data_IF_440551872121
#
_entry.id   IF_440551872121
#
_cell.length_a   1.000
_cell.length_b   1.000
_cell.length_c   1.000
_cell.angle_alpha   90.00
_cell.angle_beta   90.00
_cell.angle_gamma   90.00
#
_symmetry.space_group_name_H-M   'P 1'
#
loop_
_entity.id
_entity.type
_entity.pdbx_description
1 polymer ?
#
# COMPACT_ATOMS: atom_id res chain seq x y z
N UNK A 1 -8.57 72.73 -1.17
CA UNK A 1 -7.55 72.03 -1.80
C UNK A 1 -6.49 71.19 -1.05
N UNK A 2 -6.79 69.83 -0.60
CA UNK A 2 -5.92 69.36 0.05
C UNK A 2 -4.86 68.60 -1.12
N UNK A 3 -3.63 68.24 -0.62
CA UNK A 3 -2.75 67.83 -1.45
C UNK A 3 -2.80 66.06 -1.47
N UNK A 4 -2.96 65.06 -2.27
CA UNK A 4 -3.28 63.82 -1.93
C UNK A 4 -1.57 62.61 -1.97
N UNK A 5 -1.33 62.72 -1.26
CA UNK A 5 -0.22 62.09 -1.08
C UNK A 5 0.18 60.66 -1.75
N UNK A 6 1.21 60.36 -2.57
CA UNK A 6 1.67 58.66 -3.44
C UNK A 6 0.92 57.86 -2.54
N UNK A 7 0.39 56.63 -2.68
CA UNK A 7 0.18 54.90 -2.15
C UNK A 7 1.71 54.88 -1.88
N UNK A 8 1.43 54.28 -0.48
CA UNK A 8 3.13 53.54 0.09
C UNK A 8 3.20 51.95 -0.38
N UNK A 9 4.49 52.08 -1.36
CA UNK A 9 4.21 50.40 -2.05
C UNK A 9 5.50 49.78 -0.89
N UNK A 10 4.38 48.45 -0.57
CA UNK A 10 5.77 47.65 0.39
C UNK A 10 4.69 46.55 1.37
N UNK A 11 3.19 47.02 1.47
CA UNK A 11 2.44 46.31 2.07
C UNK A 11 1.97 44.73 1.60
N UNK A 12 1.76 44.71 -0.34
CA UNK A 12 1.27 43.43 -1.31
C UNK A 12 2.65 42.94 -1.73
N UNK A 13 3.56 43.03 -1.54
CA UNK A 13 5.27 42.12 -1.69
C UNK A 13 5.26 41.08 -0.24
N UNK A 14 5.34 42.46 0.36
CA UNK A 14 5.63 41.26 1.84
C UNK A 14 4.64 40.22 2.52
N UNK A 15 2.93 40.04 1.88
CA UNK A 15 2.16 39.22 2.33
C UNK A 15 2.28 38.43 1.20
N UNK A 16 2.72 38.88 0.06
CA UNK A 16 2.91 37.70 -1.09
C UNK A 16 4.06 36.58 -0.81
N UNK A 17 5.00 36.87 0.08
CA UNK A 17 6.32 36.12 0.45
C UNK A 17 5.73 34.69 1.04
N UNK A 18 4.94 35.38 2.10
CA UNK A 18 4.84 34.49 3.36
C UNK A 18 3.57 33.54 2.90
N UNK A 19 2.99 33.86 2.24
CA UNK A 19 1.58 32.90 1.40
C UNK A 19 2.41 31.86 0.17
N UNK A 20 3.45 32.47 -0.39
CA UNK A 20 4.02 31.80 -1.44
C UNK A 20 4.90 30.65 -0.19
N UNK A 21 5.49 30.62 0.73
CA UNK A 21 5.98 30.24 1.78
C UNK A 21 4.82 29.29 2.54
N UNK A 22 4.16 29.43 2.79
CA UNK A 22 2.96 28.62 3.29
C UNK A 22 2.42 27.60 2.59
N UNK A 23 2.03 28.10 1.20
CA UNK A 23 1.63 27.01 0.27
C UNK A 23 3.01 26.45 -0.34
N UNK A 24 4.25 26.53 -0.12
CA UNK A 24 5.42 25.44 -0.31
C UNK A 24 5.21 24.70 0.70
N UNK A 25 4.96 25.10 2.12
CA UNK A 25 5.04 24.26 2.72
C UNK A 25 3.96 23.24 3.01
N UNK A 26 3.08 23.82 3.01
CA UNK A 26 1.88 23.00 2.83
C UNK A 26 2.16 21.90 1.70
N UNK A 27 2.17 21.88 0.54
CA UNK A 27 2.74 21.40 -0.63
C UNK A 27 3.75 20.19 -0.37
N UNK A 28 4.83 20.85 0.44
CA UNK A 28 5.76 19.60 1.18
C UNK A 28 5.38 18.89 1.99
N UNK A 29 4.37 19.34 3.01
CA UNK A 29 3.43 18.30 3.76
C UNK A 29 2.83 17.26 3.38
N UNK A 30 1.88 17.56 2.37
CA UNK A 30 1.49 16.71 0.76
C UNK A 30 2.30 15.77 0.65
N UNK A 31 3.39 16.07 0.16
CA UNK A 31 4.11 14.98 -0.47
C UNK A 31 5.03 13.96 0.18
N UNK A 32 5.26 14.91 1.37
CA UNK A 32 5.59 13.70 2.50
C UNK A 32 4.71 12.71 3.36
N UNK A 33 3.12 13.23 2.91
CA UNK A 33 2.32 12.21 3.56
C UNK A 33 2.16 11.01 2.44
N UNK A 34 1.91 11.75 1.15
CA UNK A 34 1.89 10.78 -0.46
C UNK A 34 3.23 9.57 -0.49
N UNK A 35 4.53 10.18 0.06
CA UNK A 35 5.50 9.44 0.40
C UNK A 35 5.12 8.10 1.39
N UNK A 36 4.71 8.42 2.62
CA UNK A 36 4.96 7.37 3.97
C UNK A 36 3.81 6.73 3.16
N UNK A 37 2.51 7.01 2.84
CA UNK A 37 1.48 6.14 2.06
C UNK A 37 1.86 5.26 1.25
N UNK A 38 2.39 5.62 0.05
CA UNK A 38 3.40 4.70 -0.73
C UNK A 38 4.65 3.49 0.29
N UNK A 39 5.20 3.98 0.99
CA UNK A 39 5.95 2.89 1.66
C UNK A 39 5.11 2.38 2.17
N UNK A 40 3.87 2.65 2.68
CA UNK A 40 3.35 2.03 3.62
C UNK A 40 2.64 1.15 2.72
N UNK A 41 2.00 1.13 1.20
CA UNK A 41 1.06 0.38 0.85
C UNK A 41 2.05 -0.47 -0.01
N UNK A 42 3.51 -0.46 -0.13
CA UNK A 42 4.39 -1.01 -0.60
C UNK A 42 4.59 -2.32 0.57
N UNK A 43 4.82 -1.77 1.59
CA UNK A 43 5.18 -2.71 2.35
C UNK A 43 4.09 -3.91 2.81
N UNK A 44 2.88 -3.39 2.79
CA UNK A 44 2.01 -4.24 2.88
C UNK A 44 1.59 -5.11 1.32
N UNK A 45 1.90 -4.66 0.42
CA UNK A 45 2.07 -5.07 -1.25
C UNK A 45 3.55 -6.72 -0.59
N UNK A 46 3.80 -6.49 -0.11
CA UNK A 46 5.38 -7.30 0.22
C UNK A 46 4.62 -8.56 1.36
N UNK A 47 4.04 -8.03 2.16
CA UNK A 47 3.32 -8.45 2.76
C UNK A 47 2.33 -9.74 2.03
N UNK A 48 1.48 -9.28 1.31
CA UNK A 48 0.74 -9.93 0.54
C UNK A 48 1.25 -10.85 -0.32
N UNK A 49 2.50 -10.43 -1.03
CA UNK A 49 3.13 -11.24 -1.70
C UNK A 49 3.92 -12.84 -1.10
N UNK A 50 4.60 -12.12 0.28
CA UNK A 50 5.20 -13.44 1.03
C UNK A 50 3.88 -14.33 1.38
N UNK A 51 2.68 -13.49 1.89
CA UNK A 51 1.52 -14.49 2.43
C UNK A 51 0.83 -15.68 1.24
N UNK A 52 0.90 -14.98 0.10
CA UNK A 52 0.63 -16.04 -1.15
C UNK A 52 1.48 -16.68 -1.51
N UNK A 53 2.62 -16.73 -1.65
CA UNK A 53 3.92 -17.73 -1.36
C UNK A 53 4.04 -18.53 -0.52
N UNK A 54 3.82 -18.64 0.81
CA UNK A 54 3.73 -19.15 1.76
C UNK A 54 2.45 -20.44 1.70
N UNK A 55 1.17 -19.53 1.25
CA UNK A 55 0.16 -20.50 1.22
C UNK A 55 0.14 -21.46 0.35
N UNK A 56 0.77 -21.05 -0.90
CA UNK A 56 0.78 -22.11 -1.95
C UNK A 56 1.92 -23.01 -1.87
N UNK A 57 3.10 -23.06 -1.07
CA UNK A 57 4.02 -23.63 -0.79
C UNK A 57 3.37 -24.85 0.30
N UNK A 58 2.63 -24.26 1.67
CA UNK A 58 2.02 -25.26 2.21
C UNK A 58 0.83 -26.09 1.47
N UNK A 59 0.37 -25.33 1.40
CA UNK A 59 -1.21 -26.37 0.19
C UNK A 59 -0.19 -27.59 -0.84
N UNK A 60 0.61 -27.09 -1.79
CA UNK A 60 1.46 -27.65 -2.85
C UNK A 60 2.18 -28.62 -2.11
N UNK A 61 2.36 -28.79 -0.28
CA UNK A 61 2.88 -29.96 0.12
C UNK A 61 2.05 -30.90 1.08
N UNK A 62 0.71 -30.44 0.58
CA UNK A 62 -0.24 -30.99 1.16
C UNK A 62 -1.03 -30.90 2.36
N UNK A 63 -0.54 -29.70 2.99
CA UNK A 63 -1.34 -28.78 4.54
C UNK A 63 -2.05 -28.04 4.06
N UNK A 64 -2.88 -28.44 3.95
CA UNK A 64 -4.22 -27.38 3.28
C UNK A 64 -4.26 -27.20 5.11
N UNK A 65 -4.93 -27.61 5.48
CA UNK A 65 -5.19 -27.11 6.75
C UNK A 65 -4.68 -25.56 7.46
N UNK A 66 -3.72 -25.97 7.09
CA UNK A 66 -1.86 -25.43 8.08
C UNK A 66 -1.82 -23.85 7.04
N UNK A 67 -2.19 -24.24 5.40
CA UNK A 67 -1.65 -23.19 4.61
C UNK A 67 -2.36 -21.26 5.01
N UNK A 68 -3.45 -21.43 4.75
CA UNK A 68 -4.14 -20.03 5.31
C UNK A 68 -4.23 -19.69 6.77
N UNK A 69 -4.08 -20.53 7.70
CA UNK A 69 -3.45 -20.12 9.42
C UNK A 69 -2.14 -19.34 8.79
N UNK A 70 -1.08 -20.07 8.30
CA UNK A 70 0.58 -19.30 8.36
C UNK A 70 0.38 -18.32 7.60
N UNK A 71 -0.11 -18.20 6.41
CA UNK A 71 -0.47 -17.36 5.54
C UNK A 71 -0.78 -16.03 6.39
N UNK A 72 -2.16 -15.73 7.15
CA UNK A 72 -2.68 -14.85 8.13
C UNK A 72 -1.63 -14.34 9.15
N UNK A 73 -0.92 -14.94 9.51
CA UNK A 73 0.50 -14.75 10.35
C UNK A 73 1.12 -13.41 9.45
N UNK A 74 1.67 -13.77 8.39
CA UNK A 74 2.73 -12.74 7.68
C UNK A 74 1.18 -11.92 7.02
N UNK A 75 0.37 -11.96 6.68
CA UNK A 75 -0.43 -11.05 5.99
C UNK A 75 -0.95 -10.09 6.31
N UNK A 76 -1.12 -8.44 5.37
CA UNK A 76 -1.96 -7.08 6.40
C UNK A 76 -3.16 -7.60 7.18
N UNK A 77 -3.63 -6.37 7.76
CA UNK A 77 -4.63 -7.16 8.84
C UNK A 77 -5.68 -7.07 7.43
N UNK A 78 -7.00 -7.66 8.11
CA UNK A 78 -8.15 -7.55 7.21
C UNK A 78 -7.57 -8.38 5.73
N UNK A 79 -6.67 -8.73 5.71
CA UNK A 79 -6.55 -9.35 4.59
C UNK A 79 -7.54 -11.02 4.31
N UNK A 80 -7.91 -10.55 2.78
CA UNK A 80 -8.72 -12.25 2.22
C UNK A 80 -7.66 -13.12 1.35
N UNK A 81 -7.93 -14.20 2.30
CA UNK A 81 -7.12 -15.57 1.59
C UNK A 81 -7.64 -16.20 1.30
N UNK A 82 -7.41 -16.96 -0.18
CA UNK A 82 -8.12 -17.71 -1.34
C UNK A 82 -7.26 -18.69 -1.46
N UNK A 83 -6.93 -19.97 -1.79
CA UNK A 83 -6.27 -21.31 -2.20
C UNK A 83 -6.91 -22.11 -2.98
N UNK A 84 -6.70 -22.58 -3.94
CA UNK A 84 -6.97 -23.43 -4.72
C UNK A 84 -6.55 -24.24 -5.55
N UNK A 85 -6.96 -25.23 -5.76
CA UNK A 85 -5.89 -26.33 -6.54
C UNK A 85 -5.81 -26.44 -7.99
N UNK A 86 -5.14 -26.43 -8.96
CA UNK A 86 -5.58 -26.41 -10.37
C UNK A 86 -4.86 -27.73 -11.04
N UNK A 87 -4.78 -28.68 -11.14
CA UNK A 87 -4.32 -30.11 -11.40
C UNK A 87 -3.41 -30.61 -10.44
N UNK A 88 -1.89 -29.97 -10.99
CA UNK A 88 -0.46 -30.34 -10.63
C UNK A 88 -0.41 -28.83 -9.66
N UNK A 89 -1.20 -28.34 -9.67
CA UNK A 89 -0.50 -26.55 -9.41
C UNK A 89 -1.55 -26.71 -8.25
N UNK A 90 -1.08 -25.55 -7.51
CA UNK A 90 -1.57 -24.69 -5.81
C UNK A 90 -1.71 -23.25 -6.25
N UNK A 91 -2.47 -22.40 -6.19
CA UNK A 91 -2.97 -21.10 -6.52
C UNK A 91 -3.12 -20.70 -5.28
N UNK A 92 -2.01 -19.80 -4.96
CA UNK A 92 -3.15 -18.78 -3.62
C UNK A 92 -3.03 -17.53 -4.15
N UNK A 93 -4.07 -16.80 -3.45
CA UNK A 93 -4.58 -15.48 -4.05
C UNK A 93 -4.73 -14.75 -2.32
N UNK A 94 -4.15 -13.61 -2.58
CA UNK A 94 -3.93 -12.55 -1.23
C UNK A 94 -4.55 -11.40 -1.11
N UNK A 95 -5.37 -10.61 -0.83
CA UNK A 95 -5.98 -9.59 -1.20
C UNK A 95 -6.11 -8.83 0.02
N UNK A 96 -5.64 -7.24 0.07
CA UNK A 96 -5.79 -6.33 1.18
C UNK A 96 -6.02 -5.19 1.00
N UNK A 97 -6.19 -4.18 1.72
CA UNK A 97 -6.95 -2.87 1.55
C UNK A 97 -5.35 -1.94 1.76
N UNK A 98 -4.68 -1.18 0.98
CA UNK A 98 -3.67 -0.40 1.49
C UNK A 98 -4.12 0.31 2.57
N UNK A 99 -2.78 0.33 3.52
CA UNK A 99 -2.68 1.37 4.34
C UNK A 99 -2.62 3.06 3.74
N UNK A 100 -3.69 4.12 4.62
CA UNK A 100 -3.97 5.20 4.45
C UNK A 100 -4.13 5.55 3.04
N UNK A 101 -4.74 4.53 2.16
CA UNK A 101 -5.28 4.54 0.58
C UNK A 101 -6.72 4.02 1.16
N UNK A 102 -7.68 3.71 1.34
CA UNK A 102 -8.35 2.77 1.71
C UNK A 102 -9.43 2.93 -0.06
N UNK A 103 -9.06 3.41 -0.42
CA UNK A 103 -9.84 3.06 -2.44
C UNK A 103 -8.72 2.27 -3.04
N UNK A 104 -7.67 2.31 -2.50
CA UNK A 104 -6.56 0.82 -3.24
C UNK A 104 -6.88 -0.49 -2.77
N UNK A 105 -6.55 -1.30 -3.47
CA UNK A 105 -7.06 -2.51 -2.90
C UNK A 105 -5.59 -3.33 -3.51
N UNK A 106 -4.48 -3.95 -2.70
CA UNK A 106 -4.00 -4.62 -3.09
C UNK A 106 -4.02 -5.96 -3.27
N UNK A 107 -3.51 -6.83 -3.75
CA UNK A 107 -3.40 -8.32 -4.57
C UNK A 107 -2.23 -8.60 -5.18
N UNK A 108 -2.46 -9.86 -4.82
CA UNK A 108 -1.12 -11.19 -4.82
C UNK A 108 -1.31 -12.39 -5.10
N UNK A 109 -0.50 -13.16 -5.92
CA UNK A 109 -0.79 -14.55 -6.79
C UNK A 109 0.51 -15.11 -6.70
N UNK A 110 0.34 -16.21 -5.83
CA UNK A 110 1.24 -16.77 -6.23
C UNK A 110 1.04 -18.07 -6.27
N UNK A 111 1.82 -19.19 -7.13
CA UNK A 111 1.74 -20.83 -7.30
C UNK A 111 2.48 -21.38 -7.23
N UNK A 112 2.82 -22.93 -6.87
CA UNK A 112 3.02 -23.61 -6.57
C UNK A 112 3.23 -25.24 -7.02
N UNK A 113 3.96 -26.01 -7.63
CA UNK A 113 4.03 -26.78 -8.23
C UNK A 113 3.55 -28.51 -6.81
N UNK A 114 2.51 -29.01 -6.83
CA UNK A 114 2.40 -30.46 -5.89
C UNK A 114 3.19 -30.84 -6.16
N UNK A 115 4.07 -31.33 -4.81
CA UNK A 115 5.02 -32.09 -4.92
C UNK A 115 4.52 -33.73 -5.35
N UNK A 116 4.92 -34.70 -6.25
CA UNK A 116 4.57 -35.58 -6.73
C UNK A 116 4.38 -36.26 -5.74
N UNK A 117 2.87 -36.86 -5.67
CA UNK A 117 2.81 -37.92 -4.25
C UNK A 117 3.70 -39.00 -5.18
N UNK A 118 4.31 -40.14 -4.30
CA UNK A 118 4.74 -41.44 -4.61
C UNK A 118 3.11 -42.00 -4.27
N UNK A 119 2.93 -43.10 -5.40
CA UNK A 119 1.82 -43.70 -5.02
C UNK A 119 0.89 -43.86 -3.79
#
# INVERSE_FOLDING_TARGET
>A
MRPSGPPSPGAGDRGAVTVEAAIALAALVVAVLVCLGALLAVSAQIRCVDAAREAARLAARGADTDAVPAAHRVAPPGARISVRTDGDRVVAVVSARAPALPLLVLRAEAVAAREPGEP
#
